data_IF_720287504300
#
_entry.id   IF_720287504300
#
_cell.length_a   1.000
_cell.length_b   1.000
_cell.length_c   1.000
_cell.angle_alpha   90.00
_cell.angle_beta   90.00
_cell.angle_gamma   90.00
#
_symmetry.space_group_name_H-M   'P 1'
#
loop_
_entity.id
_entity.type
_entity.pdbx_description
1 polymer ?
#
# COMPACT_ATOMS: atom_id res chain seq x y z
N UNK A 1 17.36 15.38 -11.94
CA UNK A 1 16.90 13.94 -11.84
C UNK A 1 16.59 13.73 -10.09
N UNK A 2 17.84 13.70 -9.48
CA UNK A 2 18.09 13.46 -7.94
C UNK A 2 16.42 13.75 -6.93
N UNK A 3 15.78 15.27 -7.12
CA UNK A 3 14.57 15.77 -6.69
C UNK A 3 13.43 14.78 -7.18
N UNK A 4 13.69 13.97 -8.02
CA UNK A 4 12.27 13.59 -8.87
C UNK A 4 12.39 12.62 -8.13
N UNK A 5 13.56 11.54 -7.87
CA UNK A 5 14.07 10.56 -6.97
C UNK A 5 13.36 10.41 -5.55
N UNK A 6 14.15 11.23 -4.75
CA UNK A 6 13.59 11.77 -3.74
C UNK A 6 12.28 12.05 -2.98
N UNK A 7 11.17 12.84 -4.56
CA UNK A 7 10.23 12.87 -3.87
C UNK A 7 9.01 11.56 -4.17
N UNK A 8 9.37 10.94 -5.16
CA UNK A 8 8.90 9.57 -4.93
C UNK A 8 9.31 8.65 -3.90
N UNK A 9 10.36 8.57 -3.40
CA UNK A 9 11.00 7.79 -2.50
C UNK A 9 10.03 8.37 -1.17
N UNK A 10 9.68 9.41 -0.94
CA UNK A 10 8.77 10.41 0.32
C UNK A 10 7.67 9.34 -0.31
N UNK A 11 7.18 9.39 -1.94
CA UNK A 11 5.85 9.43 -1.73
C UNK A 11 5.10 7.93 -1.41
N UNK A 12 6.52 7.03 -1.79
CA UNK A 12 6.38 5.38 -1.52
C UNK A 12 5.88 4.98 -0.09
N UNK A 13 6.66 5.97 0.55
CA UNK A 13 6.82 5.95 2.31
C UNK A 13 5.74 6.43 3.06
N UNK A 14 4.92 7.31 2.45
CA UNK A 14 3.99 8.12 2.72
C UNK A 14 2.61 6.95 2.43
N UNK A 15 2.62 6.19 1.38
CA UNK A 15 1.93 5.26 1.00
C UNK A 15 2.24 3.83 1.06
N UNK A 16 3.17 3.49 1.79
CA UNK A 16 3.32 2.46 2.63
C UNK A 16 2.61 2.82 4.37
N UNK A 17 2.83 3.50 4.58
CA UNK A 17 2.33 4.12 6.00
C UNK A 17 0.92 4.05 6.28
N UNK A 18 0.21 4.67 5.32
CA UNK A 18 -1.02 4.45 5.07
C UNK A 18 -1.44 3.13 5.17
N UNK A 19 -0.89 2.19 4.12
CA UNK A 19 -1.58 0.87 3.83
C UNK A 19 -1.00 0.48 5.31
N UNK A 20 -0.16 0.49 5.75
CA UNK A 20 -0.06 -0.39 7.17
C UNK A 20 -1.49 0.28 8.19
N UNK A 21 -1.63 1.78 8.14
CA UNK A 21 -2.97 2.34 9.17
C UNK A 21 -4.30 1.17 8.30
N UNK A 22 -4.14 1.39 7.25
CA UNK A 22 -5.29 0.62 6.66
C UNK A 22 -5.41 -0.70 7.12
N UNK A 23 -4.22 -1.60 6.90
CA UNK A 23 -4.42 -2.69 7.70
C UNK A 23 -4.48 -2.45 9.13
N UNK A 24 -4.59 -2.14 10.13
CA UNK A 24 -4.64 -2.21 11.48
C UNK A 24 -5.86 -1.88 11.47
N UNK A 25 -6.55 -0.53 10.90
CA UNK A 25 -8.22 -0.59 10.73
C UNK A 25 -8.94 -1.69 10.87
N UNK A 26 -8.24 -2.51 9.59
CA UNK A 26 -8.96 -3.76 8.93
C UNK A 26 -8.65 -4.88 10.31
N UNK A 27 -8.12 -4.67 11.00
CA UNK A 27 -8.64 -5.46 12.28
C UNK A 27 -9.13 -5.66 13.60
N UNK A 28 -9.55 -4.15 13.43
CA UNK A 28 -10.42 -3.18 14.57
C UNK A 28 -12.15 -3.55 14.06
N UNK A 29 -13.25 -4.23 14.84
CA UNK A 29 -14.50 -4.48 14.76
C UNK A 29 -14.91 -2.96 14.13
N UNK A 30 -15.68 -2.82 12.88
CA UNK A 30 -16.20 -1.93 12.82
C UNK A 30 -15.54 -0.27 12.36
N UNK A 31 -14.40 -0.59 12.46
CA UNK A 31 -13.43 0.47 11.85
C UNK A 31 -13.11 0.73 10.63
N UNK A 32 -13.62 -0.45 9.44
CA UNK A 32 -13.55 -0.88 7.98
C UNK A 32 -14.88 0.51 8.15
N UNK A 33 -15.71 0.58 8.34
CA UNK A 33 -16.81 0.88 8.10
C UNK A 33 -16.99 2.62 8.68
N UNK A 34 -15.71 3.05 9.31
CA UNK A 34 -15.63 4.29 9.24
C UNK A 34 -15.56 4.98 8.50
N UNK A 35 -16.04 6.48 8.15
CA UNK A 35 -15.90 7.22 7.48
C UNK A 35 -14.01 7.34 7.00
N UNK A 36 -12.84 7.24 7.91
CA UNK A 36 -11.54 7.15 7.89
C UNK A 36 -11.63 5.67 6.62
N UNK A 37 -12.33 4.50 7.25
CA UNK A 37 -12.16 3.74 7.02
C UNK A 37 -11.96 3.39 5.62
N UNK A 38 -13.39 3.66 5.02
CA UNK A 38 -14.34 3.62 3.78
C UNK A 38 -13.17 5.21 2.45
N UNK A 39 -12.93 5.86 3.50
CA UNK A 39 -11.87 6.78 2.59
C UNK A 39 -10.39 6.05 2.14
N UNK A 40 -10.02 5.39 3.03
CA UNK A 40 -8.85 4.61 2.64
C UNK A 40 -8.81 3.60 2.03
N UNK A 41 -10.29 3.41 1.65
CA UNK A 41 -10.20 1.97 1.26
C UNK A 41 -10.72 2.20 -0.84
N UNK A 42 -11.65 3.80 -1.04
CA UNK A 42 -11.54 3.97 -1.98
C UNK A 42 -10.12 4.71 -2.39
N UNK A 43 -9.22 5.45 -1.72
CA UNK A 43 -8.27 5.99 -1.95
C UNK A 43 -7.26 5.06 -2.63
N UNK A 44 -7.18 3.10 -1.58
CA UNK A 44 -6.44 2.74 -2.42
C UNK A 44 -6.64 1.46 -3.44
N UNK A 45 -8.45 1.53 -3.63
CA UNK A 45 -8.61 0.63 -4.51
C UNK A 45 -8.02 0.55 -5.79
N UNK A 46 -7.73 1.44 -6.31
CA UNK A 46 -6.93 1.25 -7.83
C UNK A 46 -5.53 0.65 -7.70
N UNK A 47 -4.53 0.52 -6.33
CA UNK A 47 -3.67 -0.09 -5.99
C UNK A 47 -4.09 -1.51 -5.55
N UNK A 48 -5.28 -1.64 -4.41
CA UNK A 48 -5.77 -2.86 -4.35
C UNK A 48 -6.11 -4.26 -5.07
N UNK A 49 -6.82 -3.35 -5.75
CA UNK A 49 -8.10 -4.06 -6.39
C UNK A 49 -7.55 -5.24 -7.41
N UNK A 50 -6.16 -4.96 -8.40
CA UNK A 50 -5.63 -5.79 -9.08
C UNK A 50 -4.73 -6.86 -8.48
N UNK A 51 -4.24 -6.66 -6.78
CA UNK A 51 -3.77 -7.69 -5.57
C UNK A 51 -4.86 -8.35 -5.24
N UNK A 52 -6.21 -7.98 -5.08
CA UNK A 52 -7.29 -8.60 -4.46
C UNK A 52 -7.95 -9.86 -5.37
N UNK A 53 -7.13 -9.94 -6.82
CA UNK A 53 -7.72 -10.79 -7.24
C UNK A 53 -6.75 -11.84 -7.32
N UNK A 54 -5.79 -12.33 -6.97
CA UNK A 54 -4.86 -12.84 -6.39
C UNK A 54 -5.05 -13.80 -5.33
N UNK A 55 -4.67 -14.92 -4.94
CA UNK A 55 -5.27 -15.49 -4.08
C UNK A 55 -4.50 -15.56 -2.84
N UNK A 56 -4.20 -13.88 -2.30
CA UNK A 56 -3.10 -13.68 -1.23
C UNK A 56 -3.78 -14.02 -0.07
N UNK A 57 -5.44 -14.08 -0.22
CA UNK A 57 -6.00 -14.50 1.84
C UNK A 57 -6.09 -15.37 1.98
N UNK A 58 -4.98 -16.19 3.07
CA UNK A 58 -4.75 -16.98 3.93
C UNK A 58 -5.13 -17.35 5.02
N UNK A 59 -5.66 -18.34 5.35
CA UNK A 59 -5.85 -18.65 6.58
C UNK A 59 -6.75 -17.43 7.38
N UNK A 60 -7.81 -16.64 6.79
CA UNK A 60 -8.34 -15.34 7.50
C UNK A 60 -7.24 -13.96 7.40
N UNK A 61 -5.87 -14.28 6.94
CA UNK A 61 -4.86 -13.11 7.07
C UNK A 61 -5.28 -12.47 5.37
N UNK A 62 -5.21 -11.39 5.26
CA UNK A 62 -5.14 -10.68 4.15
C UNK A 62 -3.93 -10.48 3.70
N UNK A 63 -3.10 -11.09 2.43
CA UNK A 63 -1.58 -10.18 2.63
C UNK A 63 -1.84 -9.39 1.71
N UNK A 64 -2.31 -8.61 1.21
CA UNK A 64 -2.84 -7.99 0.10
C UNK A 64 -2.36 -6.79 0.52
N UNK A 65 -2.05 -6.38 1.48
CA UNK A 65 -1.09 -5.24 1.70
C UNK A 65 0.05 -5.25 2.24
N UNK A 66 0.73 -6.53 2.81
CA UNK A 66 2.23 -6.23 2.81
C UNK A 66 2.49 -6.72 1.30
N UNK A 67 1.89 -7.48 0.52
CA UNK A 67 2.57 -7.52 -1.18
C UNK A 67 2.91 -6.12 -1.62
N UNK A 68 1.43 -5.61 -1.43
CA UNK A 68 1.36 -4.07 -1.86
C UNK A 68 2.69 -3.26 -1.54
N UNK A 69 2.77 -3.32 0.21
CA UNK A 69 4.16 -2.38 0.41
C UNK A 69 5.06 -3.24 -0.10
N UNK A 70 5.27 -3.99 -0.07
CA UNK A 70 6.68 -4.91 -0.76
C UNK A 70 6.90 -4.32 -2.30
N UNK A 71 5.47 -4.55 -3.01
CA UNK A 71 5.80 -4.07 -4.64
C UNK A 71 6.12 -2.22 -4.30
N UNK A 72 5.43 -1.55 -3.66
CA UNK A 72 5.86 0.03 -3.36
C UNK A 72 7.43 0.33 -2.95
N UNK A 73 7.83 -0.68 -2.17
CA UNK A 73 9.27 -0.58 -1.29
C UNK A 73 10.37 -1.22 -2.65
N UNK A 74 9.77 -2.26 -3.72
CA UNK A 74 10.87 -2.30 -4.49
C UNK A 74 10.72 -1.42 -5.40
N UNK A 75 9.45 -0.76 -6.17
CA UNK A 75 9.89 0.47 -6.91
C UNK A 75 10.44 1.34 -6.24
N UNK A 76 10.44 1.54 -5.48
CA UNK A 76 11.98 3.15 -4.56
C UNK A 76 13.21 2.87 -4.76
N UNK A 77 13.00 1.30 -4.73
CA UNK A 77 14.82 0.51 -4.83
C UNK A 77 15.06 1.05 -6.29
N UNK A 78 14.18 0.41 -7.01
CA UNK A 78 14.73 0.41 -8.53
C UNK A 78 14.69 1.51 -9.26
N UNK A 79 14.21 2.63 -9.12
CA UNK A 79 14.15 4.05 -9.48
C UNK A 79 15.62 4.47 -9.40
N UNK A 80 16.02 4.42 -8.32
CA UNK A 80 17.28 5.10 -9.12
C UNK A 80 18.30 4.29 -9.46
N UNK A 81 18.34 3.39 -9.77
CA UNK A 81 19.27 2.51 -10.11
C UNK A 81 18.71 2.32 -11.69
N UNK A 82 17.65 2.65 -11.95
CA UNK A 82 17.04 2.65 -13.54
C UNK A 82 17.80 4.24 -13.91
N UNK A 83 18.08 5.58 -13.17
CA UNK A 83 18.97 6.53 -13.17
C UNK A 83 20.30 6.81 -13.24
N UNK A 84 21.13 5.85 -12.94
CA UNK A 84 21.98 5.51 -12.57
C UNK A 84 23.06 4.68 -13.82
#
# INVERSE_FOLDING_TARGET
>A
MVFIIVAFSYLVRILSVLLVVYALLSWFPGARESWLGRALEEFFEPLLSPLRRLPLQIAGLDFTIVVAIVILQFLARLLPILFY
#
